data_IF_910696696961
#
_entry.id   IF_910696696961
#
_cell.length_a   1.000
_cell.length_b   1.000
_cell.length_c   1.000
_cell.angle_alpha   90.00
_cell.angle_beta   90.00
_cell.angle_gamma   90.00
#
_symmetry.space_group_name_H-M   'P 1'
#
loop_
_entity.id
_entity.type
_entity.pdbx_description
1 polymer ?
#
# COMPACT_ATOMS: atom_id res chain seq x y z
N UNK A 1 -9.86 3.37 61.00
CA UNK A 1 -10.26 4.93 60.75
C UNK A 1 -10.91 5.68 61.81
N UNK A 2 -10.35 6.09 62.97
CA UNK A 2 -11.75 6.85 64.06
C UNK A 2 -11.81 7.86 63.50
N UNK A 3 -13.44 8.12 63.79
CA UNK A 3 -14.44 9.35 63.32
C UNK A 3 -14.55 9.84 64.87
N UNK A 4 -14.53 10.64 65.01
CA UNK A 4 -15.12 11.57 66.17
C UNK A 4 -16.27 12.38 66.06
N UNK A 5 -17.91 12.10 66.22
CA UNK A 5 -18.52 12.62 66.06
C UNK A 5 -18.87 13.65 66.99
N UNK A 6 -18.95 15.32 67.27
CA UNK A 6 -18.74 16.52 67.77
C UNK A 6 -20.41 17.07 67.52
N UNK A 7 -21.42 17.23 68.52
CA UNK A 7 -22.56 17.96 67.57
C UNK A 7 -22.96 18.81 68.92
N UNK A 8 -22.44 19.80 68.60
CA UNK A 8 -22.62 21.50 69.38
C UNK A 8 -23.97 21.73 69.50
N UNK A 9 -24.82 21.75 70.60
CA UNK A 9 -25.96 22.79 71.14
C UNK A 9 -25.69 23.77 71.75
N UNK A 10 -27.17 24.69 71.55
CA UNK A 10 -26.47 25.91 71.93
C UNK A 10 -26.69 26.25 73.85
N UNK A 11 -26.32 25.07 74.62
CA UNK A 11 -26.17 25.59 75.69
C UNK A 11 -24.78 24.40 76.34
N UNK A 12 -23.72 25.25 77.12
CA UNK A 12 -22.19 24.83 77.49
C UNK A 12 -21.94 23.65 78.03
N UNK A 13 -22.77 22.24 76.98
CA UNK A 13 -21.94 21.05 77.66
C UNK A 13 -21.88 20.14 76.74
N UNK A 14 -20.43 19.72 76.09
CA UNK A 14 -19.97 19.08 75.13
C UNK A 14 -19.99 17.71 75.59
N UNK A 15 -20.93 16.42 75.63
CA UNK A 15 -21.11 15.56 75.98
C UNK A 15 -20.65 14.53 74.99
N UNK A 16 -19.59 13.45 75.13
CA UNK A 16 -19.56 12.25 74.51
C UNK A 16 -19.91 11.23 74.56
N UNK A 17 -20.70 10.94 73.19
CA UNK A 17 -21.57 10.34 73.14
C UNK A 17 -21.27 8.72 72.81
N UNK A 18 -20.01 8.72 72.06
CA UNK A 18 -19.63 7.37 71.51
C UNK A 18 -18.28 7.49 70.13
N UNK A 19 -17.10 6.50 70.44
CA UNK A 19 -16.55 6.83 69.23
C UNK A 19 -17.02 5.13 67.60
N UNK A 20 -17.36 5.78 66.69
CA UNK A 20 -17.34 4.76 65.87
C UNK A 20 -15.59 4.28 65.07
N UNK A 21 -15.72 2.79 65.20
CA UNK A 21 -14.14 2.15 65.16
C UNK A 21 -14.55 1.70 63.53
N UNK A 22 -14.23 1.70 62.28
CA UNK A 22 -14.56 0.79 61.55
C UNK A 22 -12.98 -0.31 61.40
N UNK A 23 -13.07 -1.31 61.80
CA UNK A 23 -11.69 -2.29 61.72
C UNK A 23 -11.99 -2.94 60.13
N UNK A 24 -10.64 -3.07 58.91
CA UNK A 24 -10.45 -2.95 58.13
C UNK A 24 -9.80 -4.08 57.98
N UNK A 25 -9.63 -5.72 57.92
CA UNK A 25 -9.22 -7.31 57.65
C UNK A 25 -8.42 -6.32 56.46
N UNK A 26 -6.72 -5.98 56.10
CA UNK A 26 -6.34 -5.52 55.33
C UNK A 26 -5.63 -6.87 54.91
N UNK A 27 -5.91 -8.28 54.96
CA UNK A 27 -5.60 -9.41 54.53
C UNK A 27 -6.68 -9.56 53.30
N UNK A 28 -7.76 -8.92 53.43
CA UNK A 28 -9.17 -9.55 52.24
C UNK A 28 -9.69 -8.08 51.88
N UNK A 29 -8.37 -7.24 51.55
CA UNK A 29 -8.70 -6.00 50.66
C UNK A 29 -7.66 -5.78 49.73
N UNK A 30 -7.82 -6.24 48.35
CA UNK A 30 -6.51 -5.67 47.77
C UNK A 30 -6.88 -4.51 46.69
N UNK A 31 -5.37 -3.79 46.55
CA UNK A 31 -4.95 -2.51 46.20
C UNK A 31 -4.64 -2.61 44.92
N UNK A 32 -5.28 -2.12 44.11
CA UNK A 32 -5.64 -2.28 42.22
C UNK A 32 -4.91 -0.65 42.08
N UNK A 33 -3.08 -0.86 41.66
CA UNK A 33 -2.69 0.81 40.95
C UNK A 33 -2.96 1.16 39.64
N UNK A 34 -3.78 0.55 39.12
CA UNK A 34 -3.55 0.59 37.49
C UNK A 34 -4.50 1.70 37.28
N UNK A 35 -4.56 2.31 36.08
CA UNK A 35 -5.17 3.47 36.08
C UNK A 35 -6.94 2.69 35.58
N UNK A 36 -7.54 3.72 36.22
CA UNK A 36 -9.12 3.66 36.11
C UNK A 36 -9.67 3.74 34.48
N UNK A 37 -10.40 2.74 33.84
CA UNK A 37 -10.51 2.82 32.46
C UNK A 37 -12.37 3.30 32.85
N UNK A 38 -12.32 4.49 32.32
CA UNK A 38 -14.14 4.93 32.50
C UNK A 38 -14.53 4.48 31.47
N UNK A 39 -15.48 3.05 31.85
CA UNK A 39 -16.47 2.63 30.65
C UNK A 39 -17.49 3.06 30.81
N UNK A 40 -18.04 3.95 29.53
CA UNK A 40 -19.27 4.37 29.45
C UNK A 40 -20.74 4.05 29.89
N UNK A 41 -21.37 4.05 31.11
CA UNK A 41 -22.48 3.70 31.47
C UNK A 41 -22.30 2.49 33.11
N UNK A 42 -20.99 2.06 33.09
CA UNK A 42 -20.75 1.51 34.77
C UNK A 42 -19.95 2.82 35.68
N UNK A 43 -20.88 3.31 36.49
CA UNK A 43 -20.32 3.58 37.85
C UNK A 43 -19.55 2.97 38.58
N UNK A 44 -18.27 2.79 38.85
CA UNK A 44 -16.96 1.97 38.50
C UNK A 44 -16.79 2.81 40.51
N UNK A 45 -16.92 1.95 41.96
CA UNK A 45 -16.23 2.72 43.25
C UNK A 45 -15.16 3.31 42.82
N UNK A 46 -14.97 4.65 43.80
CA UNK A 46 -13.84 5.84 43.68
C UNK A 46 -12.15 4.50 43.98
N UNK A 47 -11.35 4.37 42.85
CA UNK A 47 -10.29 3.99 43.42
C UNK A 47 -9.17 4.80 43.84
N UNK A 48 -8.91 4.91 45.19
CA UNK A 48 -7.73 6.05 45.66
C UNK A 48 -6.51 5.65 45.12
N UNK A 49 -5.94 4.41 44.73
CA UNK A 49 -4.84 3.83 44.39
C UNK A 49 -4.68 4.04 42.50
N UNK A 50 -5.56 4.13 41.84
CA UNK A 50 -5.26 4.12 40.57
C UNK A 50 -4.60 5.20 40.08
N UNK A 51 -3.81 4.59 39.45
CA UNK A 51 -2.46 5.40 38.28
C UNK A 51 -1.41 5.07 39.88
N UNK A 52 -1.12 4.98 40.42
CA UNK A 52 0.28 4.68 41.12
C UNK A 52 1.43 3.58 40.87
N UNK A 53 0.90 2.83 39.67
CA UNK A 53 1.68 1.79 38.88
C UNK A 53 2.85 2.64 38.79
N UNK A 54 4.15 1.96 38.25
CA UNK A 54 5.29 2.30 38.14
C UNK A 54 5.63 1.74 36.65
N UNK A 55 4.63 1.26 35.93
CA UNK A 55 4.97 0.56 34.78
C UNK A 55 5.46 1.66 33.78
N UNK A 56 6.05 1.65 32.72
CA UNK A 56 6.74 2.80 31.91
C UNK A 56 5.29 3.07 30.51
N UNK A 57 4.62 3.95 30.68
CA UNK A 57 3.16 4.21 30.37
C UNK A 57 3.48 4.57 29.06
N UNK A 58 4.70 4.54 28.23
CA UNK A 58 5.05 4.60 26.69
C UNK A 58 4.91 3.26 25.80
N UNK A 59 5.32 2.44 26.57
CA UNK A 59 5.53 1.08 26.27
C UNK A 59 4.24 0.17 26.57
N UNK A 60 4.40 0.08 27.84
CA UNK A 60 3.69 -0.61 28.59
C UNK A 60 2.44 -0.73 29.03
N UNK A 61 1.23 -1.20 29.77
CA UNK A 61 -0.12 -1.24 30.13
C UNK A 61 -0.13 -2.44 31.71
N UNK A 62 -0.91 -1.39 32.34
CA UNK A 62 -1.14 -1.61 33.43
C UNK A 62 -2.47 -3.21 33.95
N UNK A 63 -1.76 -4.24 34.78
CA UNK A 63 -3.30 -5.30 34.53
C UNK A 63 -2.84 -5.48 36.28
N UNK A 64 -4.11 -5.08 37.06
CA UNK A 64 -3.82 -5.54 38.62
C UNK A 64 -3.87 -6.94 38.79
N UNK A 65 -3.61 -7.59 39.73
CA UNK A 65 -3.75 -9.06 40.03
C UNK A 65 -4.11 -9.25 41.22
N UNK A 66 -5.66 -9.72 41.73
CA UNK A 66 -5.91 -9.61 43.04
C UNK A 66 -5.98 -10.84 43.60
N UNK A 67 -6.36 -11.44 45.12
CA UNK A 67 -5.79 -12.11 45.86
C UNK A 67 -4.51 -12.15 46.56
N UNK A 68 -4.06 -10.89 46.39
CA UNK A 68 -2.21 -10.77 46.97
C UNK A 68 -2.49 -9.74 48.04
N UNK A 69 -3.70 -9.49 48.92
CA UNK A 69 -4.33 -8.65 50.24
C UNK A 69 -3.60 -7.27 50.03
N UNK A 70 -3.26 -6.01 51.16
CA UNK A 70 -2.82 -5.11 50.83
C UNK A 70 -1.38 -5.05 50.69
N UNK A 71 -0.83 -4.88 49.60
CA UNK A 71 0.38 -4.91 49.41
C UNK A 71 0.72 -3.84 47.95
N UNK A 72 1.56 -3.37 47.88
CA UNK A 72 2.17 -2.67 46.25
C UNK A 72 3.12 -3.79 45.69
N UNK A 73 2.90 -3.52 44.57
CA UNK A 73 3.30 -4.19 43.27
C UNK A 73 2.22 -5.22 43.09
N UNK A 74 0.96 -5.49 43.17
CA UNK A 74 -0.18 -6.06 42.68
C UNK A 74 -0.49 -6.15 41.52
N UNK A 75 0.16 -5.74 40.74
CA UNK A 75 0.20 -5.36 38.95
C UNK A 75 1.50 -6.17 38.10
N UNK A 76 0.77 -6.45 36.99
CA UNK A 76 1.85 -6.78 35.90
C UNK A 76 1.92 -5.79 34.82
N UNK A 77 2.94 -5.61 34.52
CA UNK A 77 3.11 -4.67 33.18
C UNK A 77 3.03 -5.51 31.73
N UNK A 78 2.00 -5.48 31.32
CA UNK A 78 2.30 -6.16 29.79
C UNK A 78 2.61 -4.88 29.09
N UNK A 79 3.25 -5.62 27.65
CA UNK A 79 3.54 -4.75 26.32
C UNK A 79 1.92 -4.20 26.06
N UNK A 80 1.81 -2.99 25.70
CA UNK A 80 0.77 -2.21 24.84
C UNK A 80 0.48 -3.01 23.61
N UNK A 81 -0.27 -2.90 22.13
CA UNK A 81 -0.58 -3.07 21.12
C UNK A 81 0.08 -2.51 20.35
N UNK A 82 0.83 -2.59 19.53
CA UNK A 82 1.77 -2.27 18.93
C UNK A 82 3.44 -3.00 19.74
N UNK A 83 3.57 -3.12 20.58
CA UNK A 83 5.38 -3.85 20.89
C UNK A 83 5.00 -5.31 21.86
N UNK A 84 5.95 -5.33 21.25
CA UNK A 84 6.52 -6.83 22.12
C UNK A 84 7.61 -6.89 23.38
N UNK A 85 7.71 -7.87 24.00
CA UNK A 85 8.50 -8.04 25.37
C UNK A 85 10.12 -8.70 24.34
N UNK A 86 11.31 -7.73 25.27
CA UNK A 86 12.32 -8.08 24.76
C UNK A 86 13.12 -9.63 24.89
N UNK A 87 13.08 -10.34 25.91
CA UNK A 87 12.96 -11.50 25.59
C UNK A 87 11.80 -12.42 25.27
N UNK A 88 12.12 -12.78 23.93
CA UNK A 88 10.75 -13.53 23.05
C UNK A 88 11.16 -15.01 23.97
N UNK A 89 12.09 -15.60 24.64
CA UNK A 89 12.43 -17.39 25.11
C UNK A 89 11.64 -16.98 26.45
N UNK A 90 11.07 -16.34 26.87
CA UNK A 90 10.64 -16.76 28.14
C UNK A 90 9.21 -16.98 28.25
N UNK A 91 8.38 -17.64 28.95
CA UNK A 91 6.96 -18.42 28.77
C UNK A 91 6.36 -16.57 29.94
N UNK A 92 6.81 -16.48 30.68
CA UNK A 92 6.11 -14.91 31.27
C UNK A 92 6.55 -13.67 30.65
N UNK A 93 5.30 -13.72 29.81
CA UNK A 93 5.81 -12.00 28.98
C UNK A 93 5.49 -10.21 29.77
N UNK A 94 5.76 -10.60 31.07
CA UNK A 94 4.96 -9.20 31.57
C UNK A 94 6.45 -8.85 33.18
N UNK A 95 6.33 -7.46 32.94
CA UNK A 95 7.09 -6.98 33.89
C UNK A 95 6.51 -7.28 35.36
N UNK A 96 6.86 -8.14 36.49
CA UNK A 96 6.43 -7.79 38.22
C UNK A 96 6.20 -7.27 38.44
N UNK A 97 5.24 -6.05 39.17
CA UNK A 97 4.55 -4.85 39.75
C UNK A 97 5.26 -4.97 40.96
N UNK A 98 5.91 -6.04 41.35
CA UNK A 98 6.48 -6.56 42.94
C UNK A 98 8.07 -5.57 42.76
N UNK A 99 9.07 -6.48 41.46
CA UNK A 99 10.20 -6.08 41.42
C UNK A 99 10.61 -4.50 40.80
N UNK A 100 9.37 -4.07 40.06
CA UNK A 100 9.25 -2.52 39.79
C UNK A 100 9.32 -1.58 40.64
N UNK A 101 8.61 -2.28 41.92
CA UNK A 101 8.27 -0.85 43.09
C UNK A 101 9.46 -0.73 44.01
N UNK A 102 10.33 -2.49 44.04
CA UNK A 102 11.24 -2.56 44.52
C UNK A 102 12.56 -1.43 44.39
N UNK A 103 12.84 -1.87 42.26
CA UNK A 103 13.55 -0.56 42.31
C UNK A 103 12.87 0.81 41.90
N UNK A 104 12.22 0.64 41.98
CA UNK A 104 11.60 2.38 42.48
C UNK A 104 12.31 2.90 43.66
N UNK A 105 11.68 1.59 44.22
CA UNK A 105 12.12 2.51 45.71
C UNK A 105 13.71 2.94 45.94
N UNK A 106 14.67 2.04 45.43
CA UNK A 106 15.89 2.07 45.82
C UNK A 106 16.38 3.39 44.53
N UNK A 107 15.83 3.65 43.34
CA UNK A 107 15.60 5.03 42.97
C UNK A 107 15.29 5.89 44.02
N UNK A 108 14.88 6.19 44.77
CA UNK A 108 14.08 6.72 45.65
C UNK A 108 14.78 7.40 46.45
N UNK A 109 15.80 6.17 46.92
CA UNK A 109 16.68 6.67 47.93
C UNK A 109 17.90 6.59 47.43
N UNK A 110 18.17 6.78 46.27
CA UNK A 110 19.05 7.30 45.53
C UNK A 110 20.55 6.08 45.65
N UNK A 111 19.77 4.89 45.58
CA UNK A 111 20.53 3.90 45.33
C UNK A 111 20.58 3.07 44.01
N UNK A 112 22.11 2.29 43.79
CA UNK A 112 21.71 1.87 42.44
C UNK A 112 20.39 1.25 42.25
N UNK A 113 19.74 1.55 40.94
CA UNK A 113 18.63 0.56 40.48
C UNK A 113 18.26 0.56 39.18
N UNK A 114 17.99 -0.75 38.47
CA UNK A 114 17.79 -0.90 36.92
C UNK A 114 16.80 -0.10 36.46
N UNK A 115 15.76 0.19 37.24
CA UNK A 115 14.64 1.45 37.12
C UNK A 115 15.12 2.61 36.62
N UNK A 116 16.51 3.30 36.83
CA UNK A 116 16.67 4.15 36.44
C UNK A 116 17.70 4.40 34.62
N UNK A 117 17.57 3.18 34.61
CA UNK A 117 17.90 2.80 33.37
C UNK A 117 16.79 3.15 32.42
N UNK A 118 17.15 3.70 30.98
CA UNK A 118 15.73 4.07 30.34
C UNK A 118 15.17 3.09 29.25
N UNK A 119 16.18 2.42 28.97
CA UNK A 119 15.61 1.22 28.46
C UNK A 119 15.13 -0.02 29.10
N UNK A 120 15.30 -0.31 30.60
CA UNK A 120 14.70 -1.53 31.40
C UNK A 120 13.28 -1.05 31.35
N UNK A 121 12.68 -2.21 31.55
CA UNK A 121 11.14 -2.93 31.93
C UNK A 121 10.21 -1.87 30.56
N UNK A 122 10.67 -1.76 29.80
CA UNK A 122 10.10 -1.13 28.51
C UNK A 122 9.96 -2.09 27.19
N UNK A 123 8.71 -1.91 26.66
CA UNK A 123 8.99 -3.26 25.16
C UNK A 123 9.14 -2.54 23.89
N UNK A 124 9.58 -3.55 23.46
CA UNK A 124 10.21 -3.31 21.73
C UNK A 124 8.83 -2.76 20.97
N UNK A 125 9.15 -1.37 20.30
CA UNK A 125 8.54 -1.82 19.01
C UNK A 125 8.06 -2.64 17.96
N UNK A 126 6.71 -3.26 17.44
CA UNK A 126 6.45 -4.44 16.71
C UNK A 126 7.32 -3.61 15.19
N UNK A 127 7.10 -4.23 14.37
CA UNK A 127 7.69 -4.01 12.82
C UNK A 127 6.22 -3.34 12.21
N UNK A 128 6.87 -2.42 10.76
CA UNK A 128 6.18 -1.60 10.46
C UNK A 128 4.69 -2.43 9.86
N UNK A 129 3.44 -1.85 10.64
CA UNK A 129 2.37 -2.85 9.57
C UNK A 129 1.81 -3.77 10.17
N UNK A 130 2.79 -4.14 11.81
CA UNK A 130 1.89 -5.00 12.41
C UNK A 130 0.88 -4.53 13.48
N UNK A 131 0.08 -4.49 13.87
CA UNK A 131 -0.80 -4.32 14.83
C UNK A 131 -0.79 -4.65 15.87
N UNK A 132 -0.25 -5.92 16.26
CA UNK A 132 0.28 -7.22 16.86
C UNK A 132 1.34 -7.90 17.30
N UNK A 133 2.53 -8.29 17.47
CA UNK A 133 3.45 -9.09 17.35
C UNK A 133 4.09 -9.81 18.32
N UNK A 134 5.03 -11.01 18.53
CA UNK A 134 5.83 -12.16 19.67
C UNK A 134 7.31 -11.55 19.77
N UNK A 135 7.52 -11.00 18.00
CA UNK A 135 8.79 -10.78 18.01
C UNK A 135 9.05 -9.84 17.25
N UNK A 136 10.40 -9.28 16.73
CA UNK A 136 10.88 -8.61 15.71
C UNK A 136 10.23 -8.99 14.51
N UNK A 137 9.83 -9.98 14.03
CA UNK A 137 9.36 -10.45 13.08
C UNK A 137 8.52 -9.67 11.85
N UNK A 138 9.02 -9.41 10.78
CA UNK A 138 8.02 -8.58 9.81
C UNK A 138 6.35 -9.05 9.70
N UNK A 139 5.72 -8.01 9.49
CA UNK A 139 4.37 -8.36 9.23
C UNK A 139 4.19 -7.94 8.14
N UNK A 140 5.14 -7.17 7.05
CA UNK A 140 4.61 -6.75 5.86
C UNK A 140 5.63 -7.97 4.92
N UNK A 141 5.21 -8.37 3.41
CA UNK A 141 5.72 -8.69 3.09
C UNK A 141 7.15 -7.98 2.23
N UNK A 142 8.39 -8.93 2.84
CA UNK A 142 9.65 -8.16 2.14
C UNK A 142 9.87 -8.16 0.58
N UNK A 143 9.69 -7.01 -0.10
CA UNK A 143 9.74 -7.04 -1.59
C UNK A 143 11.00 -7.15 -1.75
N UNK A 144 11.65 -7.69 -3.41
CA UNK A 144 13.18 -8.00 -3.58
C UNK A 144 12.98 -6.64 -4.29
N UNK A 145 13.77 -5.55 -3.36
CA UNK A 145 14.23 -4.41 -3.55
C UNK A 145 15.34 -4.68 -5.01
N UNK A 146 15.87 -5.30 -5.29
CA UNK A 146 16.62 -5.58 -6.13
C UNK A 146 16.63 -5.91 -7.68
N UNK A 147 15.12 -6.55 -7.66
CA UNK A 147 14.33 -6.88 -8.52
C UNK A 147 13.64 -5.37 -9.09
N UNK A 148 12.72 -5.31 -7.89
CA UNK A 148 11.99 -3.70 -8.63
C UNK A 148 12.62 -2.38 -9.04
N UNK A 149 14.37 -3.10 -8.20
CA UNK A 149 14.91 -1.29 -8.47
C UNK A 149 15.76 -1.64 -10.14
N UNK A 150 15.91 -3.15 -10.26
CA UNK A 150 16.28 -3.48 -11.52
C UNK A 150 15.60 -2.88 -12.86
N UNK A 151 14.45 -3.50 -12.61
CA UNK A 151 12.87 -3.53 -13.83
C UNK A 151 13.06 -2.16 -14.04
N UNK A 152 12.58 -0.90 -12.82
CA UNK A 152 13.24 0.64 -12.88
C UNK A 152 14.46 1.14 -13.60
N UNK A 153 15.19 0.91 -13.37
CA UNK A 153 16.48 1.22 -14.40
C UNK A 153 16.56 1.11 -15.72
N UNK A 154 16.02 -0.10 -16.11
CA UNK A 154 15.79 -0.83 -17.36
C UNK A 154 14.90 0.05 -17.99
N UNK A 155 13.94 0.41 -17.51
CA UNK A 155 12.42 1.52 -17.95
C UNK A 155 12.95 2.49 -17.67
N UNK A 156 13.65 3.70 -16.97
CA UNK A 156 13.80 4.53 -17.02
C UNK A 156 15.19 4.85 -18.09
N UNK A 157 15.87 3.71 -18.35
CA UNK A 157 16.80 3.77 -19.72
C UNK A 157 16.30 4.16 -20.79
N UNK A 158 15.14 2.91 -21.24
CA UNK A 158 14.18 3.13 -22.44
C UNK A 158 13.99 4.47 -22.31
N UNK A 159 13.33 5.10 -21.32
CA UNK A 159 12.51 6.29 -21.26
C UNK A 159 13.67 7.93 -21.65
N UNK A 160 14.55 7.19 -20.96
CA UNK A 160 15.93 8.52 -21.59
C UNK A 160 16.30 8.51 -23.10
N UNK A 161 15.82 7.29 -23.99
CA UNK A 161 16.50 7.33 -25.38
C UNK A 161 15.30 7.89 -25.90
N UNK A 162 14.05 7.57 -25.88
CA UNK A 162 12.94 8.14 -26.17
C UNK A 162 12.64 9.72 -26.89
N UNK A 163 13.42 10.44 -26.18
CA UNK A 163 13.60 11.41 -26.60
C UNK A 163 14.63 11.65 -28.06
N UNK A 164 15.43 11.32 -27.71
CA UNK A 164 16.96 11.88 -28.71
C UNK A 164 16.05 10.79 -29.62
N UNK A 165 15.50 10.12 -30.02
CA UNK A 165 14.96 8.98 -30.94
C UNK A 165 13.56 9.66 -31.95
N UNK A 166 12.77 10.16 -30.96
CA UNK A 166 11.92 11.43 -31.40
C UNK A 166 12.61 12.41 -31.98
N UNK A 167 13.64 13.34 -31.55
CA UNK A 167 14.07 14.39 -32.07
C UNK A 167 14.77 13.68 -33.14
N UNK A 168 15.31 13.13 -33.24
CA UNK A 168 16.22 12.31 -34.50
C UNK A 168 14.93 11.85 -36.05
N UNK A 169 13.75 11.76 -35.57
CA UNK A 169 13.15 11.22 -36.76
C UNK A 169 12.37 12.58 -37.28
N UNK A 170 12.36 13.82 -35.95
CA UNK A 170 11.98 15.55 -36.47
C UNK A 170 12.60 15.85 -37.45
N UNK A 171 14.08 15.40 -36.95
CA UNK A 171 15.20 16.39 -37.86
C UNK A 171 15.35 16.06 -39.13
N UNK A 172 15.47 14.48 -39.12
CA UNK A 172 15.75 13.71 -40.44
C UNK A 172 14.32 13.25 -41.23
N UNK A 173 13.38 13.67 -40.39
CA UNK A 173 12.19 13.53 -41.85
C UNK A 173 11.76 13.74 -43.07
N UNK A 174 13.04 14.25 -43.55
CA UNK A 174 12.85 14.58 -45.49
C UNK A 174 13.52 13.40 -45.77
N UNK A 175 14.27 12.79 -45.02
CA UNK A 175 15.38 11.63 -45.62
C UNK A 175 13.89 10.29 -46.21
N UNK A 176 14.19 9.62 -47.56
CA UNK A 176 13.55 8.55 -48.22
C UNK A 176 12.84 7.52 -47.28
N UNK A 177 13.81 6.79 -46.10
CA UNK A 177 13.08 6.20 -45.13
C UNK A 177 12.40 6.83 -44.05
N UNK A 178 12.75 7.25 -44.01
CA UNK A 178 11.78 8.05 -42.78
C UNK A 178 10.79 9.13 -43.08
N UNK A 179 10.45 9.30 -44.48
CA UNK A 179 9.64 10.02 -45.28
C UNK A 179 8.00 9.06 -45.58
N UNK A 180 9.13 7.23 -45.87
CA UNK A 180 8.08 6.67 -46.10
C UNK A 180 7.71 5.83 -45.23
N UNK A 181 7.94 5.68 -43.62
CA UNK A 181 7.37 5.48 -42.61
C UNK A 181 6.59 6.08 -42.03
N UNK A 182 6.80 7.10 -42.57
CA UNK A 182 5.25 8.49 -42.14
C UNK A 182 5.82 8.85 -40.07
N UNK A 183 6.73 10.10 -40.42
CA UNK A 183 7.24 10.68 -39.38
C UNK A 183 6.09 11.10 -37.99
N UNK A 184 5.21 11.62 -38.62
CA UNK A 184 3.95 11.61 -37.33
C UNK A 184 3.54 10.30 -36.76
N UNK A 185 3.72 9.33 -37.21
CA UNK A 185 3.08 8.09 -36.66
C UNK A 185 4.34 7.55 -35.55
N UNK A 186 5.61 7.29 -36.11
CA UNK A 186 6.96 7.25 -35.30
C UNK A 186 6.79 7.88 -34.14
N UNK A 187 6.51 9.59 -34.11
CA UNK A 187 6.66 10.01 -33.29
C UNK A 187 5.29 10.11 -31.92
N UNK A 188 4.02 9.58 -32.51
CA UNK A 188 2.94 9.18 -31.52
C UNK A 188 3.13 7.78 -31.23
N UNK A 189 3.96 6.40 -31.81
CA UNK A 189 4.51 5.32 -30.94
C UNK A 189 5.17 5.83 -29.86
N UNK A 190 6.30 6.85 -30.13
CA UNK A 190 7.23 6.90 -28.89
C UNK A 190 6.90 7.77 -27.50
N UNK A 191 5.41 8.23 -27.96
CA UNK A 191 4.69 9.07 -27.00
C UNK A 191 3.84 7.96 -26.13
N UNK A 192 3.42 6.89 -26.92
CA UNK A 192 2.87 5.88 -26.23
C UNK A 192 3.59 4.69 -25.45
N UNK A 193 5.10 4.06 -26.05
CA UNK A 193 6.07 3.80 -25.25
C UNK A 193 6.52 4.78 -23.93
N UNK A 194 6.71 6.05 -24.14
CA UNK A 194 6.81 6.66 -23.01
C UNK A 194 5.49 6.61 -22.18
N UNK A 195 4.49 6.49 -22.36
CA UNK A 195 3.62 6.27 -21.13
C UNK A 195 3.25 5.31 -20.87
N UNK A 196 3.45 3.75 -21.62
CA UNK A 196 3.93 2.99 -21.11
C UNK A 196 4.76 2.71 -19.71
N UNK A 197 6.18 2.60 -20.40
CA UNK A 197 7.14 2.95 -19.41
C UNK A 197 6.93 3.80 -17.92
N UNK A 198 6.58 4.58 -17.90
CA UNK A 198 5.71 5.74 -16.82
C UNK A 198 5.04 4.80 -16.18
N UNK A 199 4.71 3.72 -16.14
CA UNK A 199 3.33 2.97 -15.41
C UNK A 199 4.77 2.28 -14.25
N UNK A 200 6.12 1.95 -14.89
CA UNK A 200 7.17 1.38 -13.55
C UNK A 200 7.38 2.36 -12.69
N UNK A 201 7.49 3.93 -12.69
CA UNK A 201 7.94 4.66 -12.30
C UNK A 201 6.63 4.99 -11.13
N UNK A 202 5.42 5.09 -11.37
CA UNK A 202 4.16 4.68 -10.75
C UNK A 202 4.10 3.83 -9.89
N UNK A 203 4.49 2.54 -9.87
CA UNK A 203 4.61 1.48 -9.70
C UNK A 203 5.64 1.36 -8.34
N UNK A 204 6.65 1.80 -8.65
CA UNK A 204 7.99 2.20 -7.51
C UNK A 204 7.27 2.29 -6.13
N UNK A 205 6.84 3.40 -6.03
CA UNK A 205 6.45 3.60 -4.13
C UNK A 205 5.42 2.50 -3.91
N UNK A 206 4.43 2.56 -2.35
CA UNK A 206 3.59 1.65 -2.06
C UNK A 206 2.65 2.17 -3.05
N UNK A 207 1.30 1.40 -3.05
CA UNK A 207 0.34 1.41 -4.04
C UNK A 207 -0.64 2.36 -2.86
N UNK A 208 -1.37 3.43 -4.04
CA UNK A 208 -2.02 3.81 -3.32
C UNK A 208 -3.51 4.32 -4.13
N UNK A 209 -4.36 5.21 -3.62
CA UNK A 209 -5.67 5.46 -4.78
C UNK A 209 -4.86 6.25 -5.94
N UNK A 210 -4.29 7.07 -5.84
CA UNK A 210 -3.56 7.63 -6.99
C UNK A 210 -2.71 7.02 -8.23
N UNK A 211 -2.07 5.84 -7.31
CA UNK A 211 -0.85 5.43 -7.93
C UNK A 211 -1.39 4.24 -8.60
N UNK A 212 -2.40 3.64 -8.11
CA UNK A 212 -3.74 2.61 -8.99
C UNK A 212 -3.88 3.30 -10.17
N UNK A 213 -4.87 4.00 -10.07
CA UNK A 213 -5.24 5.19 -10.89
C UNK A 213 -4.42 5.51 -12.16
N UNK A 214 -3.49 5.72 -11.88
CA UNK A 214 -2.26 6.18 -13.25
C UNK A 214 -1.75 5.04 -13.80
N UNK A 215 -1.25 4.48 -12.90
CA UNK A 215 -1.37 2.96 -13.50
C UNK A 215 -2.05 2.82 -14.83
N UNK A 216 -3.41 2.33 -14.29
CA UNK A 216 -4.45 2.21 -15.34
C UNK A 216 -4.65 3.08 -16.78
N UNK A 217 -4.59 4.39 -16.13
CA UNK A 217 -4.67 5.54 -17.01
C UNK A 217 -3.46 4.96 -18.24
N UNK A 218 -2.15 5.41 -18.11
CA UNK A 218 -0.87 5.35 -18.23
C UNK A 218 -1.03 4.03 -19.42
N UNK A 219 -1.24 3.12 -18.92
CA UNK A 219 -1.15 1.77 -19.85
C UNK A 219 -2.25 1.93 -20.84
N UNK A 220 -3.20 2.33 -20.75
CA UNK A 220 -4.67 2.13 -21.20
C UNK A 220 -4.17 2.96 -22.76
N UNK A 221 -3.59 4.33 -22.07
CA UNK A 221 -3.57 5.52 -23.23
C UNK A 221 -2.13 5.05 -23.60
N UNK A 222 -1.50 4.30 -23.27
CA UNK A 222 -0.01 3.92 -23.62
C UNK A 222 -0.05 2.65 -25.09
N UNK A 223 -0.86 2.13 -24.74
CA UNK A 223 -1.23 1.09 -25.22
C UNK A 223 -2.18 1.30 -26.65
N UNK A 224 -2.94 2.22 -26.58
CA UNK A 224 -4.04 2.98 -27.31
C UNK A 224 -3.39 3.85 -28.59
N UNK A 225 -2.02 4.51 -27.89
CA UNK A 225 -0.85 5.06 -29.35
C UNK A 225 -0.39 4.12 -29.93
N UNK A 226 0.49 3.50 -29.03
CA UNK A 226 1.58 2.81 -29.33
C UNK A 226 1.08 1.14 -30.52
N UNK A 227 -0.11 0.84 -30.55
CA UNK A 227 -0.87 -0.78 -30.66
C UNK A 227 -1.39 0.06 -32.01
N UNK A 228 -2.40 0.85 -31.47
CA UNK A 228 -3.41 1.84 -32.38
C UNK A 228 -2.66 2.37 -33.26
N UNK A 229 -1.62 2.97 -33.42
CA UNK A 229 -1.45 3.65 -34.50
C UNK A 229 0.08 2.71 -35.08
N UNK A 230 0.19 1.84 -34.79
CA UNK A 230 0.71 0.64 -35.48
C UNK A 230 0.09 -0.25 -36.41
N UNK A 231 -1.68 -0.22 -35.62
CA UNK A 231 -2.91 -0.72 -36.12
C UNK A 231 -3.46 -0.05 -37.73
N UNK A 232 -3.30 1.13 -37.51
CA UNK A 232 -4.03 2.44 -38.20
C UNK A 232 -2.68 1.99 -39.74
N UNK A 233 -1.56 1.99 -39.38
CA UNK A 233 -0.76 1.74 -40.32
C UNK A 233 -0.62 0.67 -41.28
N UNK A 234 -0.73 -0.57 -40.15
CA UNK A 234 -1.04 -1.70 -41.27
C UNK A 234 -2.14 -1.99 -41.95
N UNK A 235 -3.34 -0.96 -40.92
CA UNK A 235 -4.41 -0.89 -42.06
C UNK A 235 -4.73 -0.07 -42.96
N UNK A 236 -3.70 0.81 -43.31
CA UNK A 236 -3.52 1.80 -44.56
C UNK A 236 -3.10 0.77 -45.88
N UNK A 237 -2.21 -0.01 -45.49
CA UNK A 237 -1.56 -0.55 -45.93
C UNK A 237 -2.54 -1.94 -46.51
N UNK A 238 -2.91 -2.77 -45.97
CA UNK A 238 -4.07 -3.74 -46.48
C UNK A 238 -5.02 -3.18 -47.43
N UNK A 239 -5.53 -1.70 -46.91
CA UNK A 239 -6.39 -0.71 -47.72
C UNK A 239 -6.45 -0.67 -49.43
N UNK A 240 -4.50 -0.33 -49.53
CA UNK A 240 -4.12 0.14 -50.72
C UNK A 240 -3.70 -1.26 -51.50
N UNK A 241 -3.27 -2.44 -50.85
CA UNK A 241 -3.44 -3.09 -51.26
C UNK A 241 -4.15 -4.15 -51.64
N UNK A 242 -5.82 -4.21 -51.18
CA UNK A 242 -7.09 -4.91 -51.60
C UNK A 242 -7.80 -4.09 -52.28
N UNK A 243 -7.29 -2.97 -53.04
CA UNK A 243 -8.17 -2.31 -53.94
C UNK A 243 -7.23 -2.68 -54.99
N UNK A 244 -7.98 -3.72 -56.23
CA UNK A 244 -7.13 -4.58 -57.57
C UNK A 244 -7.50 -3.14 -58.49
N UNK A 245 -8.16 -1.75 -57.99
CA UNK A 245 -8.04 -0.80 -58.82
C UNK A 245 -6.97 0.20 -58.78
N UNK A 246 -6.46 0.64 -60.38
CA UNK A 246 -5.58 1.42 -60.74
C UNK A 246 -4.99 2.81 -59.88
N UNK A 247 -6.60 3.22 -59.57
CA UNK A 247 -6.79 4.55 -58.62
C UNK A 247 -6.41 5.02 -57.46
N UNK A 248 -5.10 5.24 -57.14
CA UNK A 248 -4.49 5.51 -56.07
C UNK A 248 -5.01 6.11 -55.16
N UNK A 249 -5.67 5.21 -54.13
CA UNK A 249 -6.40 5.93 -52.50
C UNK A 249 -5.29 6.33 -51.78
N UNK A 250 -4.90 7.82 -51.93
CA UNK A 250 -4.48 8.72 -51.19
C UNK A 250 -4.91 8.57 -49.46
N UNK A 251 -4.81 8.60 -49.06
CA UNK A 251 -4.41 8.62 -47.15
C UNK A 251 -3.67 9.40 -46.56
N UNK A 252 -4.23 10.42 -46.06
CA UNK A 252 -3.15 11.10 -45.66
C UNK A 252 -2.80 10.94 -44.09
N UNK A 253 -1.78 11.02 -43.54
CA UNK A 253 -1.63 10.88 -42.15
C UNK A 253 -2.33 11.32 -41.37
N UNK A 254 -2.79 13.03 -41.58
CA UNK A 254 -3.36 13.73 -40.69
C UNK A 254 -5.00 12.58 -40.32
N UNK A 255 -5.37 11.56 -41.28
CA UNK A 255 -6.84 11.15 -41.11
C UNK A 255 -6.07 9.49 -40.35
N UNK A 256 -5.26 9.25 -40.19
CA UNK A 256 -4.92 8.05 -39.55
C UNK A 256 -4.69 8.59 -38.38
N UNK A 257 -4.22 9.71 -37.91
CA UNK A 257 -4.18 11.15 -36.31
C UNK A 257 -5.68 11.14 -36.10
N UNK A 258 -6.20 11.69 -37.15
CA UNK A 258 -7.64 11.71 -36.64
C UNK A 258 -8.36 10.51 -36.13
N UNK A 259 -8.45 9.56 -36.99
CA UNK A 259 -8.62 8.18 -36.22
C UNK A 259 -8.50 7.75 -35.08
N UNK A 260 -7.23 7.59 -34.55
CA UNK A 260 -6.20 7.32 -33.58
C UNK A 260 -6.59 8.28 -32.26
N UNK A 261 -6.77 9.42 -33.00
CA UNK A 261 -7.26 10.54 -31.69
C UNK A 261 -9.14 10.64 -31.46
N UNK A 262 -10.15 9.31 -32.10
CA UNK A 262 -11.15 9.20 -32.11
C UNK A 262 -10.92 7.84 -31.02
N UNK A 263 -10.34 7.01 -31.21
CA UNK A 263 -9.93 5.63 -30.43
C UNK A 263 -9.45 6.03 -28.99
N UNK A 264 -8.23 7.00 -28.66
CA UNK A 264 -7.66 7.20 -28.10
C UNK A 264 -8.91 8.02 -26.84
N UNK A 265 -10.45 8.95 -27.33
CA UNK A 265 -11.05 9.65 -26.72
C UNK A 265 -11.81 8.66 -26.33
N UNK A 266 -12.25 7.55 -27.07
CA UNK A 266 -13.08 6.54 -26.99
C UNK A 266 -12.59 5.92 -25.40
N UNK A 267 -11.59 5.65 -25.20
CA UNK A 267 -10.33 4.90 -24.03
C UNK A 267 -10.34 5.86 -23.33
N UNK A 268 -10.15 7.11 -22.99
CA UNK A 268 -10.18 8.01 -22.21
C UNK A 268 -11.53 8.31 -21.12
N UNK A 269 -12.89 7.97 -22.15
CA UNK A 269 -14.30 8.72 -21.75
C UNK A 269 -14.24 6.87 -20.97
N UNK A 270 -13.95 5.77 -21.69
CA UNK A 270 -14.26 4.48 -21.08
C UNK A 270 -13.66 4.71 -19.69
N UNK A 271 -12.03 4.77 -19.46
CA UNK A 271 -11.62 5.23 -17.98
C UNK A 271 -12.00 5.85 -17.22
N UNK A 272 -12.64 7.18 -17.75
CA UNK A 272 -13.31 8.17 -16.96
C UNK A 272 -14.44 7.49 -16.25
N UNK A 273 -14.68 6.92 -16.88
CA UNK A 273 -16.54 6.23 -16.51
C UNK A 273 -16.27 5.15 -15.29
N UNK A 274 -15.26 3.92 -15.61
CA UNK A 274 -14.08 3.55 -14.86
C UNK A 274 -13.93 4.18 -13.40
N UNK A 275 -13.04 4.90 -13.46
CA UNK A 275 -12.63 5.86 -12.07
C UNK A 275 -13.67 6.35 -11.57
N UNK A 276 -15.12 6.43 -12.22
CA UNK A 276 -15.80 7.26 -11.20
C UNK A 276 -16.95 6.09 -11.04
N UNK A 277 -17.40 5.12 -11.95
CA UNK A 277 -18.17 4.03 -11.37
C UNK A 277 -17.46 3.09 -9.83
N UNK A 278 -15.99 3.02 -10.56
CA UNK A 278 -15.45 1.87 -9.44
C UNK A 278 -13.93 2.43 -9.28
N UNK A 279 -14.22 3.29 -8.39
CA UNK A 279 -12.71 3.84 -7.60
C UNK A 279 -11.68 2.68 -7.35
N UNK A 280 -10.26 2.86 -8.31
CA UNK A 280 -9.56 1.58 -7.43
C UNK A 280 -9.12 1.72 -6.01
N UNK A 281 -8.76 0.29 -4.97
CA UNK A 281 -9.31 0.66 -3.93
C UNK A 281 -7.65 -0.47 -3.55
N UNK A 282 -6.70 0.32 -2.56
CA UNK A 282 -5.66 -0.96 -1.80
C UNK A 282 -6.54 -1.95 -0.98
N UNK A 283 -6.26 -2.90 -1.70
CA UNK A 283 -6.23 -4.40 -0.47
C UNK A 283 -5.05 -4.82 0.39
N UNK A 284 -5.01 -5.45 1.25
CA UNK A 284 -4.03 -6.35 2.15
C UNK A 284 -4.67 -7.29 1.72
N UNK A 285 -3.43 -7.85 0.68
CA UNK A 285 -3.44 -9.42 0.34
C UNK A 285 -2.68 -10.12 1.51
N UNK A 286 -2.62 -11.25 1.23
CA UNK A 286 -1.95 -12.33 2.56
C UNK A 286 -0.99 -13.38 1.53
N UNK A 287 0.61 -13.23 2.18
CA UNK A 287 0.93 -14.72 1.12
C UNK A 287 0.69 -15.22 1.90
N UNK A 288 1.31 -16.74 1.32
CA UNK A 288 1.42 -18.27 1.92
C UNK A 288 2.08 -17.85 3.59
N UNK A 289 2.77 -17.13 3.66
CA UNK A 289 3.31 -17.19 4.84
C UNK A 289 2.95 -15.93 5.75
N UNK A 290 1.46 -15.84 5.74
CA UNK A 290 1.00 -14.92 6.65
C UNK A 290 0.92 -13.21 6.54
N UNK A 291 2.22 -12.88 5.77
CA UNK A 291 2.61 -11.91 5.36
C UNK A 291 1.43 -10.56 4.84
N UNK A 292 1.29 -9.66 5.55
CA UNK A 292 0.50 -8.28 4.75
C UNK A 292 1.06 -7.64 2.89
N UNK A 293 0.45 -7.68 2.21
CA UNK A 293 1.10 -6.89 1.09
C UNK A 293 0.08 -6.10 0.29
N UNK A 294 0.23 -4.93 0.31
CA UNK A 294 -0.56 -4.16 -0.41
C UNK A 294 -0.44 -4.04 -1.52
N UNK A 295 -1.82 -4.23 -2.17
CA UNK A 295 -1.88 -4.48 -3.76
C UNK A 295 -3.28 -3.41 -4.51
N UNK A 296 -3.42 -3.03 -5.05
CA UNK A 296 -4.28 -2.83 -6.07
C UNK A 296 -5.30 -3.48 -6.41
N UNK A 297 -6.60 -3.45 -5.83
CA UNK A 297 -7.66 -4.49 -6.30
C UNK A 297 -7.73 -4.34 -7.76
N UNK A 298 -7.73 -5.59 -7.92
CA UNK A 298 -8.09 -6.08 -9.27
C UNK A 298 -10.09 -5.93 -9.65
N UNK A 299 -10.65 -5.21 -10.82
CA UNK A 299 -12.05 -5.37 -10.67
C UNK A 299 -12.72 -6.16 -11.94
N UNK A 300 -14.24 -6.64 -12.08
CA UNK A 300 -14.57 -6.58 -13.41
C UNK A 300 -14.34 -5.58 -14.26
N UNK A 301 -14.17 -4.53 -14.41
CA UNK A 301 -13.78 -3.40 -15.15
C UNK A 301 -12.35 -4.06 -15.74
N UNK A 302 -11.56 -4.26 -14.75
CA UNK A 302 -10.01 -4.75 -15.73
C UNK A 302 -9.66 -5.90 -16.40
N UNK A 303 -10.80 -6.44 -15.78
CA UNK A 303 -11.50 -7.96 -16.88
C UNK A 303 -11.44 -8.00 -18.40
N UNK A 304 -12.84 -6.83 -18.21
CA UNK A 304 -13.32 -5.96 -19.74
C UNK A 304 -12.24 -5.17 -20.46
N UNK A 305 -11.64 -4.74 -19.93
CA UNK A 305 -10.07 -4.05 -20.91
C UNK A 305 -9.55 -4.68 -21.22
N UNK A 306 -8.96 -6.01 -20.35
CA UNK A 306 -7.81 -6.73 -20.92
C UNK A 306 -8.57 -7.28 -22.07
N UNK A 307 -9.93 -8.07 -21.85
CA UNK A 307 -10.55 -8.85 -22.63
C UNK A 307 -10.83 -8.43 -24.48
N UNK A 308 -10.68 -7.14 -23.78
CA UNK A 308 -10.66 -5.87 -25.17
C UNK A 308 -9.55 -5.67 -26.21
N UNK A 309 -8.29 -5.49 -25.31
CA UNK A 309 -7.46 -5.49 -25.73
C UNK A 309 -6.87 -6.65 -26.50
N UNK A 310 -7.27 -7.69 -25.94
CA UNK A 310 -6.86 -9.40 -26.33
C UNK A 310 -7.73 -9.05 -28.39
N UNK A 311 -8.63 -8.74 -28.09
CA UNK A 311 -9.89 -8.72 -29.47
C UNK A 311 -8.92 -7.56 -30.06
N UNK A 312 -8.69 -6.83 -29.95
CA UNK A 312 -7.99 -5.82 -30.50
C UNK A 312 -6.62 -6.30 -30.86
N UNK A 313 -6.37 -6.61 -30.47
CA UNK A 313 -4.75 -7.44 -31.13
C UNK A 313 -5.27 -8.56 -31.69
N UNK A 314 -6.23 -9.54 -32.01
CA UNK A 314 -6.32 -10.38 -32.72
C UNK A 314 -6.82 -10.34 -33.82
N UNK A 315 -7.53 -8.73 -33.90
CA UNK A 315 -7.91 -8.10 -35.27
C UNK A 315 -6.74 -7.90 -35.40
N UNK A 316 -5.73 -7.58 -35.15
CA UNK A 316 -4.19 -6.59 -35.76
C UNK A 316 -3.55 -8.15 -36.13
N UNK A 317 -3.59 -9.06 -35.65
CA UNK A 317 -2.49 -10.64 -36.20
C UNK A 317 -3.43 -10.64 -37.51
N UNK A 318 -5.05 -10.34 -37.59
CA UNK A 318 -5.55 -10.81 -39.05
C UNK A 318 -5.22 -9.41 -40.08
N UNK A 319 -5.16 -8.10 -39.67
CA UNK A 319 -4.38 -7.67 -40.47
C UNK A 319 -2.59 -7.49 -40.70
N UNK A 320 -2.14 -8.31 -40.27
CA UNK A 320 -0.73 -8.76 -40.27
C UNK A 320 -0.51 -9.49 -41.33
N UNK A 321 -1.51 -10.61 -41.50
CA UNK A 321 -1.68 -11.68 -42.11
C UNK A 321 -2.24 -11.15 -43.36
N UNK A 322 -3.06 -10.32 -43.39
CA UNK A 322 -3.69 -10.19 -45.02
C UNK A 322 -2.57 -8.85 -45.65
N UNK A 323 -1.62 -7.86 -44.55
CA UNK A 323 -0.62 -7.64 -45.51
C UNK A 323 1.11 -8.32 -45.92
N UNK A 324 0.92 -9.66 -45.27
CA UNK A 324 2.17 -10.66 -45.25
C UNK A 324 2.98 -10.31 -46.62
N UNK A 325 2.00 -10.40 -47.60
CA UNK A 325 2.55 -10.36 -49.50
C UNK A 325 2.90 -9.62 -49.88
N UNK A 326 2.47 -7.86 -49.03
CA UNK A 326 2.48 -6.59 -49.67
C UNK A 326 4.41 -5.83 -49.74
N UNK A 327 4.94 -6.19 -50.94
CA UNK A 327 6.14 -5.57 -50.96
C UNK A 327 6.45 -4.43 -50.31
N UNK A 328 6.86 -4.22 -48.86
CA UNK A 328 7.51 -3.30 -48.04
C UNK A 328 8.95 -3.13 -48.24
N UNK A 329 9.33 -1.49 -48.63
CA UNK A 329 10.99 -1.25 -48.29
C UNK A 329 11.27 -1.52 -47.31
N UNK A 330 12.53 -1.46 -47.28
CA UNK A 330 13.00 -2.08 -45.73
C UNK A 330 12.46 -3.24 -45.10
N UNK A 331 11.66 -4.22 -45.62
CA UNK A 331 10.80 -5.38 -44.81
C UNK A 331 10.24 -4.62 -43.52
N UNK A 332 9.99 -3.28 -43.16
CA UNK A 332 9.19 -2.76 -42.12
C UNK A 332 7.80 -3.50 -42.15
N UNK A 333 6.92 -4.22 -42.88
CA UNK A 333 6.06 -4.60 -42.29
C UNK A 333 6.31 -5.84 -41.45
N UNK A 334 7.48 -6.38 -42.03
CA UNK A 334 7.99 -8.28 -40.92
C UNK A 334 7.90 -7.77 -39.53
N UNK A 335 8.73 -6.45 -38.84
CA UNK A 335 9.25 -5.93 -38.30
C UNK A 335 7.99 -5.75 -37.32
N UNK A 336 6.99 -4.90 -37.85
CA UNK A 336 5.62 -4.54 -37.05
C UNK A 336 4.71 -5.66 -37.06
N UNK A 337 4.84 -6.77 -37.66
CA UNK A 337 4.20 -8.31 -37.62
C UNK A 337 4.71 -9.26 -36.54
N UNK A 338 6.07 -9.07 -36.12
CA UNK A 338 6.42 -9.48 -35.10
C UNK A 338 6.05 -8.69 -33.88
N UNK A 339 6.41 -7.70 -33.72
CA UNK A 339 5.79 -7.14 -32.91
C UNK A 339 4.68 -6.91 -32.02
N UNK A 340 3.05 -6.92 -33.17
CA UNK A 340 1.96 -7.59 -32.32
C UNK A 340 1.79 -8.79 -32.31
N UNK A 341 2.53 -9.82 -33.09
CA UNK A 341 2.32 -11.11 -32.53
C UNK A 341 2.98 -11.66 -31.10
N UNK A 342 3.87 -11.16 -31.09
CA UNK A 342 4.82 -10.82 -29.06
C UNK A 342 4.07 -10.81 -28.31
N UNK A 343 3.25 -9.15 -28.81
CA UNK A 343 2.36 -8.77 -27.82
C UNK A 343 1.16 -9.67 -27.48
N UNK A 344 0.36 -9.98 -28.71
CA UNK A 344 -1.01 -10.80 -28.79
C UNK A 344 -0.35 -12.40 -28.26
N UNK A 345 0.27 -12.82 -28.33
CA UNK A 345 0.78 -14.08 -27.40
C UNK A 345 1.25 -13.71 -25.86
N UNK A 346 2.40 -12.90 -25.35
CA UNK A 346 2.32 -11.96 -23.68
C UNK A 346 1.35 -12.00 -23.48
N UNK A 347 0.44 -10.99 -24.13
CA UNK A 347 -1.13 -11.02 -23.14
C UNK A 347 -2.05 -11.91 -23.26
N UNK A 348 -1.98 -12.88 -23.86
CA UNK A 348 -2.88 -14.20 -23.83
C UNK A 348 -2.23 -14.80 -22.69
N UNK A 349 -0.73 -14.81 -22.67
CA UNK A 349 -0.23 -15.74 -21.49
C UNK A 349 -0.47 -15.21 -20.41
N UNK A 350 -0.53 -13.55 -19.83
CA UNK A 350 -0.13 -13.16 -19.04
C UNK A 350 -1.89 -13.46 -18.48
N UNK A 351 -2.84 -12.95 -19.19
CA UNK A 351 -4.50 -13.72 -18.98
C UNK A 351 -5.26 -14.35 -18.57
N UNK A 352 -3.72 -15.68 -19.13
CA UNK A 352 -4.50 -17.31 -18.62
C UNK A 352 -3.61 -17.38 -17.14
N UNK A 353 -2.53 -16.45 -16.60
CA UNK A 353 -1.73 -17.31 -15.73
C UNK A 353 -2.37 -16.46 -14.27
N UNK A 354 -2.77 -15.44 -14.76
CA UNK A 354 -3.73 -14.42 -13.68
C UNK A 354 -4.84 -14.66 -13.39
#
# INVERSE_FOLDING_TARGET
>A
MFAYMIVEHPTTDVWFKGTSGIDIDLRRVDIDQCPQKQVPGITQPLNIFAGTDKCKQRTTECEAISGLGFRRGSYKCTCRKGFYFPDTNIPQKYFNGSTLEEEYEKLMLNEISTYSNPNSYQCLPCAEGCDACKDASPCVAALNWPMRTSILVLACAVIGFLPPAAYFTFRYQQVKVLRAASPALLRVIALGAFFIYCTSIVMYPNPTLYTCTARVWLREIGFSLTYGALMLKTWRISVIFRVRSAKAVKITDAALLKRLGVLCGCISVALLIRTIVAPPVVVVGRTSDDLKAFLCKTNWWDHTFTSMEVLFLAWGVRLCIMVRKAPSEFNESRFISMAIYNEFLLTCFLNVSM
#
